data_IF_848006513864
#
_entry.id   IF_848006513864
#
_cell.length_a   1.000
_cell.length_b   1.000
_cell.length_c   1.000
_cell.angle_alpha   90.00
_cell.angle_beta   90.00
_cell.angle_gamma   90.00
#
_symmetry.space_group_name_H-M   'P 1'
#
loop_
_entity.id
_entity.type
_entity.pdbx_description
1 polymer ?
#
# COMPACT_ATOMS: atom_id res chain seq x y z
N UNK A 1 22.17 28.11 3.37
CA UNK A 1 20.94 28.55 3.68
C UNK A 1 20.32 27.12 4.07
N UNK A 2 20.04 27.26 5.46
CA UNK A 2 19.06 26.11 5.90
C UNK A 2 17.99 26.23 5.97
N UNK A 3 17.35 25.14 5.14
CA UNK A 3 15.73 24.96 4.96
C UNK A 3 15.48 24.28 6.20
N UNK A 4 14.47 24.79 6.73
CA UNK A 4 13.59 24.10 8.21
C UNK A 4 13.71 22.60 8.28
N UNK A 5 13.73 22.01 9.04
CA UNK A 5 13.14 20.24 8.76
C UNK A 5 11.59 20.75 9.24
N UNK A 6 10.66 20.60 8.07
CA UNK A 6 9.52 20.33 7.95
C UNK A 6 9.27 19.35 9.14
N UNK A 7 8.28 20.15 9.82
CA UNK A 7 7.25 18.81 10.95
C UNK A 7 6.98 17.10 10.18
N UNK A 8 7.28 17.84 9.04
CA UNK A 8 6.63 16.20 8.46
C UNK A 8 8.07 15.16 8.78
N UNK A 9 9.11 15.33 8.33
CA UNK A 9 10.06 14.77 8.90
C UNK A 9 10.01 14.11 10.27
N UNK A 10 9.54 14.54 11.43
CA UNK A 10 9.91 14.64 12.82
C UNK A 10 8.67 13.83 13.02
N UNK A 11 7.62 13.41 12.22
CA UNK A 11 6.74 12.09 12.56
C UNK A 11 7.20 10.44 12.08
N UNK A 12 8.04 10.75 11.07
CA UNK A 12 9.04 10.09 10.03
C UNK A 12 9.70 9.77 10.65
N UNK A 13 10.62 10.48 11.59
CA UNK A 13 11.88 10.10 12.47
C UNK A 13 11.14 9.34 13.79
N UNK A 14 10.09 10.25 14.31
CA UNK A 14 9.52 9.60 15.60
C UNK A 14 9.15 7.61 15.13
N UNK A 15 8.60 7.55 14.05
CA UNK A 15 8.32 6.34 13.38
C UNK A 15 9.41 5.28 13.50
N UNK A 16 10.76 5.74 13.13
CA UNK A 16 11.36 4.83 13.21
C UNK A 16 12.16 4.85 14.80
N UNK A 17 12.32 5.39 14.63
CA UNK A 17 12.72 5.42 16.79
C UNK A 17 11.71 5.00 17.80
N UNK A 18 10.55 5.09 17.54
CA UNK A 18 9.32 4.56 18.02
C UNK A 18 9.48 2.94 17.83
N UNK A 19 9.90 2.58 16.76
CA UNK A 19 9.58 1.17 16.48
C UNK A 19 10.72 0.79 17.16
N UNK A 20 12.27 1.30 17.36
CA UNK A 20 13.35 0.57 18.12
C UNK A 20 13.28 0.98 19.53
N UNK A 21 12.27 1.01 20.36
CA UNK A 21 12.22 0.98 21.89
C UNK A 21 11.28 -0.40 22.39
N UNK A 22 11.39 -0.86 23.40
CA UNK A 22 11.28 -1.47 24.20
C UNK A 22 9.71 -1.70 24.15
N UNK A 23 9.01 -0.37 24.97
CA UNK A 23 7.83 -0.69 25.44
C UNK A 23 6.87 -0.30 24.54
N UNK A 24 7.46 -0.05 23.09
CA UNK A 24 6.68 -0.32 21.71
C UNK A 24 6.35 -1.91 21.40
N UNK A 25 7.57 -2.78 21.67
CA UNK A 25 7.04 -3.77 21.31
C UNK A 25 6.24 -4.77 21.85
N UNK A 26 6.21 -4.48 23.37
CA UNK A 26 5.28 -4.74 24.16
C UNK A 26 3.78 -4.66 23.76
N UNK A 27 3.86 -2.89 23.85
CA UNK A 27 2.44 -2.43 23.26
C UNK A 27 1.83 -2.93 21.46
N UNK A 28 2.85 -3.20 20.90
CA UNK A 28 2.57 -3.61 19.48
C UNK A 28 2.26 -5.01 19.70
N UNK A 29 2.33 -5.64 20.45
CA UNK A 29 2.41 -7.70 20.69
C UNK A 29 0.94 -7.55 21.48
N UNK A 30 0.34 -6.42 21.93
CA UNK A 30 -1.06 -6.31 23.01
C UNK A 30 -1.73 -5.96 21.67
N UNK A 31 -1.75 -4.99 21.04
CA UNK A 31 -2.42 -4.77 20.01
C UNK A 31 -2.42 -5.37 18.62
N UNK A 32 -2.05 -6.09 18.49
CA UNK A 32 -1.60 -6.90 17.10
C UNK A 32 -2.26 -7.94 16.55
N UNK A 33 -3.49 -8.36 17.37
CA UNK A 33 -4.59 -9.17 17.36
C UNK A 33 -6.09 -8.52 16.99
N UNK A 34 -5.98 -6.65 16.91
CA UNK A 34 -6.98 -6.18 16.43
C UNK A 34 -6.48 -5.61 14.61
N UNK A 35 -7.26 -5.89 13.97
CA UNK A 35 -6.97 -5.20 12.59
C UNK A 35 -7.34 -3.60 12.30
N UNK A 36 -7.10 -2.97 13.66
CA UNK A 36 -7.31 -1.52 13.82
C UNK A 36 -6.13 -0.72 13.67
N UNK A 37 -4.90 -1.07 13.52
CA UNK A 37 -3.52 -0.57 13.19
C UNK A 37 -3.50 0.70 12.67
N UNK A 38 -4.43 0.83 11.41
CA UNK A 38 -3.99 2.33 10.94
C UNK A 38 -5.05 3.35 11.56
N UNK A 39 -6.25 2.82 12.04
CA UNK A 39 -7.18 4.03 13.04
C UNK A 39 -6.37 4.59 14.25
N UNK A 40 -5.47 3.59 14.71
CA UNK A 40 -5.00 4.36 15.99
C UNK A 40 -3.77 5.42 15.59
N UNK A 41 -2.81 5.05 14.73
CA UNK A 41 -1.64 5.84 13.65
C UNK A 41 -2.48 6.98 13.60
N UNK A 42 -3.59 7.25 12.86
CA UNK A 42 -4.48 8.24 12.60
C UNK A 42 -4.39 9.18 13.49
N UNK A 43 -5.40 8.86 14.96
CA UNK A 43 -5.47 9.27 15.62
C UNK A 43 -4.17 9.89 16.73
N UNK A 44 -3.43 9.15 16.95
CA UNK A 44 -2.50 9.37 17.55
C UNK A 44 -1.26 10.47 16.41
N UNK A 45 -1.26 10.52 15.61
CA UNK A 45 -0.98 11.80 14.56
C UNK A 45 -1.76 12.83 15.05
N UNK A 46 -2.78 12.99 14.66
CA UNK A 46 -3.87 14.13 14.95
C UNK A 46 -3.48 15.05 16.53
N UNK A 47 -3.55 13.83 17.45
CA UNK A 47 -3.58 14.65 18.78
C UNK A 47 -1.72 14.67 18.75
N UNK A 48 -1.03 13.80 18.31
CA UNK A 48 0.67 14.68 18.87
C UNK A 48 1.22 15.75 17.80
N UNK A 49 0.48 15.69 16.69
CA UNK A 49 0.68 16.80 15.86
C UNK A 49 -0.39 17.21 14.80
N UNK A 50 -1.35 18.08 15.35
CA UNK A 50 -2.31 18.49 15.26
C UNK A 50 -2.17 19.86 14.17
N UNK A 51 -1.25 20.17 13.06
CA UNK A 51 -0.92 20.75 11.77
C UNK A 51 0.06 20.33 11.09
N UNK A 52 -0.04 18.61 10.91
CA UNK A 52 0.70 17.85 10.10
C UNK A 52 -0.49 17.51 9.48
N UNK A 53 -0.31 17.06 7.65
CA UNK A 53 -0.89 16.49 6.99
C UNK A 53 -0.94 14.91 6.82
N UNK A 54 -1.89 14.42 6.90
CA UNK A 54 -1.99 12.84 7.57
C UNK A 54 -2.24 12.07 5.69
N UNK A 55 -1.21 11.52 5.33
CA UNK A 55 -1.38 10.92 3.61
C UNK A 55 -1.13 9.53 4.11
N UNK A 56 -2.43 8.70 2.97
CA UNK A 56 -2.72 7.39 2.69
C UNK A 56 -1.29 7.44 1.99
N UNK A 57 -0.81 5.74 2.59
CA UNK A 57 0.35 5.46 1.99
C UNK A 57 -0.18 4.81 0.13
N UNK A 58 0.38 5.32 -0.84
CA UNK A 58 -0.44 4.80 -2.27
C UNK A 58 -0.16 3.44 -2.44
N UNK A 59 0.65 3.22 -2.52
CA UNK A 59 1.20 1.48 -2.31
C UNK A 59 -0.16 0.92 -2.10
N UNK A 60 -0.32 0.97 -0.50
CA UNK A 60 -1.67 0.38 0.38
C UNK A 60 -3.11 0.42 -0.21
N UNK A 61 -3.34 2.03 -1.05
CA UNK A 61 -4.48 2.25 -1.29
C UNK A 61 -4.68 1.36 -2.57
N UNK A 62 -3.63 1.69 -3.62
CA UNK A 62 -3.67 0.68 -4.71
C UNK A 62 -3.77 -0.87 -4.67
N UNK A 63 -3.25 -1.75 -3.46
CA UNK A 63 -3.17 -2.80 -3.36
C UNK A 63 -4.39 -3.45 -2.86
N UNK A 64 -5.31 -2.83 -2.18
CA UNK A 64 -7.04 -3.13 -1.78
C UNK A 64 -7.48 -3.33 -3.15
N UNK A 65 -7.49 -2.07 -4.07
CA UNK A 65 -8.16 -2.45 -5.47
C UNK A 65 -7.88 -3.68 -6.66
N UNK A 66 -6.48 -3.84 -6.13
CA UNK A 66 -5.67 -4.63 -7.21
C UNK A 66 -6.05 -6.27 -5.94
N UNK A 67 -6.33 -6.14 -4.77
CA UNK A 67 -6.94 -7.73 -4.42
C UNK A 67 -8.48 -7.86 -4.05
N UNK A 68 -9.04 -6.89 -4.42
CA UNK A 68 -10.62 -6.95 -4.47
C UNK A 68 -10.62 -7.48 -6.38
N UNK A 69 -9.74 -6.96 -7.25
CA UNK A 69 -9.86 -7.61 -8.57
C UNK A 69 -9.26 -9.67 -8.01
N UNK A 70 -8.07 -9.48 -8.15
CA UNK A 70 -7.74 -10.64 -7.59
C UNK A 70 -8.51 -12.27 -6.80
N UNK A 71 -9.80 -11.22 -5.81
CA UNK A 71 -11.07 -11.81 -5.27
C UNK A 71 -11.79 -12.71 -6.16
N UNK A 72 -12.16 -11.55 -7.17
CA UNK A 72 -12.88 -12.02 -8.46
C UNK A 72 -12.44 -12.87 -9.10
N UNK A 73 -11.21 -13.02 -9.73
CA UNK A 73 -10.32 -13.83 -10.60
C UNK A 73 -10.41 -14.96 -9.44
N UNK A 74 -10.14 -15.21 -8.33
CA UNK A 74 -10.01 -16.80 -7.62
C UNK A 74 -11.53 -16.82 -7.85
N UNK A 75 -12.55 -16.13 -7.65
CA UNK A 75 -13.98 -16.96 -7.82
C UNK A 75 -14.82 -16.84 -8.78
N UNK A 76 -14.47 -16.30 -9.95
CA UNK A 76 -14.24 -16.85 -11.17
C UNK A 76 -13.65 -18.10 -11.70
N UNK A 77 -12.58 -18.23 -11.58
CA UNK A 77 -11.53 -19.33 -11.27
C UNK A 77 -11.90 -20.38 -10.98
N UNK A 78 -12.79 -20.28 -9.91
CA UNK A 78 -13.07 -21.74 -8.83
C UNK A 78 -14.30 -22.30 -9.98
N UNK A 79 -15.16 -21.73 -10.42
CA UNK A 79 -16.54 -22.10 -11.52
C UNK A 79 -16.41 -22.71 -12.56
N UNK A 80 -13.90 -22.68 -12.97
CA UNK A 80 -14.29 -23.41 -14.21
C UNK A 80 -13.70 -24.71 -14.46
N UNK A 81 -13.38 -25.32 -15.63
CA UNK A 81 -12.83 -26.55 -15.60
C UNK A 81 -11.02 -26.70 -15.28
N UNK A 82 -10.90 -28.07 -15.18
CA UNK A 82 -9.40 -27.92 -14.54
C UNK A 82 -8.60 -27.45 -15.83
N UNK A 83 -8.52 -27.33 -16.77
CA UNK A 83 -7.64 -26.72 -17.36
C UNK A 83 -7.92 -25.49 -17.53
N UNK A 84 -9.13 -24.40 -17.86
CA UNK A 84 -8.99 -23.93 -17.77
C UNK A 84 -8.74 -22.42 -16.20
N UNK A 85 -8.47 -23.27 -15.01
CA UNK A 85 -8.03 -22.86 -13.85
C UNK A 85 -6.68 -22.83 -13.61
N UNK A 86 -6.66 -23.91 -14.64
CA UNK A 86 -4.98 -23.25 -14.78
C UNK A 86 -4.37 -22.48 -15.40
N UNK A 87 -5.41 -22.16 -16.78
CA UNK A 87 -4.77 -21.13 -17.45
C UNK A 87 -4.86 -19.81 -16.61
N UNK A 88 -6.31 -19.72 -15.58
CA UNK A 88 -6.33 -18.33 -15.17
C UNK A 88 -5.25 -18.18 -14.00
N UNK A 89 -4.76 -19.55 -13.31
CA UNK A 89 -3.98 -19.01 -12.39
C UNK A 89 -2.22 -18.98 -12.75
N UNK A 90 -2.11 -19.10 -14.45
CA UNK A 90 -0.88 -19.01 -15.04
C UNK A 90 -0.67 -17.21 -15.32
N UNK A 91 -1.84 -17.04 -16.09
CA UNK A 91 -2.25 -15.82 -16.55
C UNK A 91 -2.36 -14.74 -15.40
N UNK A 92 -2.19 -14.90 -14.32
CA UNK A 92 -2.76 -13.73 -12.85
C UNK A 92 -1.85 -12.51 -12.93
N UNK A 93 -0.67 -12.62 -13.84
CA UNK A 93 0.55 -11.53 -13.83
C UNK A 93 -0.29 -10.29 -14.95
N UNK A 94 -0.99 -11.35 -15.89
CA UNK A 94 -1.46 -10.23 -16.82
C UNK A 94 -2.07 -8.73 -16.43
N UNK A 95 -3.16 -9.34 -15.32
CA UNK A 95 -4.47 -8.30 -14.48
C UNK A 95 -3.74 -7.55 -13.32
N UNK A 96 -2.30 -7.93 -13.43
CA UNK A 96 -1.44 -6.51 -12.90
C UNK A 96 -1.08 -5.71 -13.22
N UNK A 97 -0.87 -5.59 -14.75
CA UNK A 97 -0.78 -4.59 -15.62
C UNK A 97 -1.48 -3.76 -15.97
N UNK A 98 -1.35 -2.71 -16.09
CA UNK A 98 -2.34 -2.02 -17.22
C UNK A 98 -2.45 -1.94 -18.37
N UNK A 99 -3.18 -2.10 -19.20
CA UNK A 99 -4.04 -2.41 -20.28
C UNK A 99 -2.64 -1.92 -21.70
N UNK A 100 -1.91 -0.38 -21.31
CA UNK A 100 -1.18 -0.13 -22.09
C UNK A 100 0.11 -0.52 -22.07
N UNK A 101 0.33 -1.67 -21.05
CA UNK A 101 2.02 -2.13 -20.62
C UNK A 101 1.93 -3.63 -21.04
N UNK A 102 0.62 -4.21 -21.52
CA UNK A 102 0.31 -5.42 -21.98
C UNK A 102 0.98 -5.30 -23.36
N UNK A 103 1.60 -6.38 -24.03
CA UNK A 103 1.91 -6.98 -25.40
C UNK A 103 0.83 -7.25 -26.06
N UNK A 104 1.21 -7.30 -27.60
CA UNK A 104 -0.05 -7.87 -28.20
C UNK A 104 -0.71 -9.40 -27.78
N UNK A 105 0.42 -10.10 -27.93
CA UNK A 105 -0.20 -11.36 -27.18
C UNK A 105 -0.42 -11.47 -26.10
N UNK A 106 0.11 -10.59 -24.80
CA UNK A 106 -0.10 -10.71 -23.76
C UNK A 106 -2.20 -10.16 -23.79
N UNK A 107 -2.64 -9.39 -24.14
CA UNK A 107 -3.80 -8.47 -24.95
C UNK A 107 -4.78 -9.57 -25.11
N UNK A 108 -4.22 -10.69 -26.23
CA UNK A 108 -5.37 -11.54 -26.67
C UNK A 108 -5.52 -12.40 -25.32
N UNK A 109 -4.11 -12.80 -24.84
CA UNK A 109 -4.77 -13.65 -23.61
C UNK A 109 -5.36 -13.38 -22.30
N UNK A 110 -5.74 -11.74 -22.25
CA UNK A 110 -6.44 -11.15 -21.30
C UNK A 110 -7.85 -11.25 -22.01
N UNK A 111 -8.11 -10.64 -23.26
CA UNK A 111 -9.29 -11.21 -24.00
C UNK A 111 -10.08 -12.10 -23.81
N UNK A 112 -8.95 -13.41 -23.91
CA UNK A 112 -9.74 -14.88 -23.72
C UNK A 112 -10.12 -14.72 -22.29
N UNK A 113 -9.44 -14.39 -21.25
CA UNK A 113 -9.77 -14.42 -20.02
C UNK A 113 -11.05 -13.89 -19.75
N UNK A 114 -11.28 -12.34 -20.06
CA UNK A 114 -12.74 -11.62 -20.29
C UNK A 114 -13.68 -12.04 -20.40
N UNK A 115 -13.52 -12.81 -21.74
CA UNK A 115 -14.83 -13.13 -22.64
C UNK A 115 -15.30 -14.38 -21.84
N UNK A 116 -14.06 -15.43 -21.18
CA UNK A 116 -14.75 -16.89 -20.39
C UNK A 116 -15.47 -15.99 -18.77
N UNK A 117 -14.89 -15.26 -18.25
CA UNK A 117 -15.01 -14.46 -17.16
C UNK A 117 -15.62 -12.95 -16.96
N UNK A 118 -16.57 -12.38 -17.52
CA UNK A 118 -16.97 -11.30 -17.64
C UNK A 118 -17.16 -9.95 -16.62
N UNK A 119 -17.50 -11.12 -15.18
CA UNK A 119 -17.26 -10.16 -14.11
C UNK A 119 -16.01 -9.62 -14.20
N UNK A 120 -14.86 -10.41 -14.35
CA UNK A 120 -13.42 -10.36 -14.41
C UNK A 120 -12.84 -8.85 -15.43
N UNK A 121 -13.64 -8.56 -16.30
CA UNK A 121 -13.21 -7.78 -17.26
C UNK A 121 -13.67 -6.16 -16.46
N UNK A 122 -14.83 -6.12 -15.74
CA UNK A 122 -15.65 -5.37 -15.28
C UNK A 122 -14.44 -5.00 -13.38
N UNK A 123 -13.98 -6.04 -13.09
CA UNK A 123 -13.31 -5.67 -12.04
C UNK A 123 -11.89 -5.64 -12.47
N UNK A 124 -11.25 -5.98 -13.67
CA UNK A 124 -9.88 -5.44 -14.05
C UNK A 124 -10.30 -4.01 -14.62
N UNK A 125 -11.09 -3.24 -15.25
CA UNK A 125 -11.60 -2.09 -15.50
C UNK A 125 -11.49 -1.23 -14.09
N UNK A 126 -12.26 -1.58 -13.44
CA UNK A 126 -11.98 -0.84 -11.91
C UNK A 126 -10.49 -0.76 -11.22
N UNK A 127 -10.13 -1.73 -11.43
CA UNK A 127 -8.79 -1.24 -10.91
C UNK A 127 -8.11 -0.34 -11.91
N UNK A 128 -7.73 -0.97 -12.99
CA UNK A 128 -7.18 0.50 -13.81
C UNK A 128 -7.98 1.94 -13.88
N UNK A 129 -9.00 2.06 -13.61
CA UNK A 129 -10.01 3.33 -13.58
C UNK A 129 -9.40 3.68 -12.21
N UNK A 130 -8.82 3.05 -11.33
CA UNK A 130 -8.57 3.52 -9.47
C UNK A 130 -7.19 3.79 -9.84
N UNK A 131 -6.30 3.20 -10.50
CA UNK A 131 -4.65 3.96 -10.45
C UNK A 131 -4.72 5.24 -11.39
N UNK A 132 -5.82 5.29 -12.69
CA UNK A 132 -5.85 6.32 -13.02
C UNK A 132 -6.30 7.61 -12.14
N UNK A 133 -7.26 7.23 -11.65
CA UNK A 133 -7.29 8.22 -9.89
C UNK A 133 -6.52 8.42 -9.11
N UNK A 134 -5.65 7.36 -8.87
CA UNK A 134 -4.41 7.87 -8.08
C UNK A 134 -2.61 8.52 -8.35
N UNK A 135 -3.06 8.52 -9.99
CA UNK A 135 -2.37 9.39 -11.02
C UNK A 135 -2.93 10.74 -11.07
N UNK A 136 -4.08 11.05 -10.80
CA UNK A 136 -4.26 12.71 -11.08
C UNK A 136 -3.38 13.46 -10.64
N UNK A 137 -3.39 14.67 -11.72
CA UNK A 137 -2.36 15.87 -11.57
C UNK A 137 -2.63 16.61 -9.69
N UNK A 138 -3.37 16.46 -9.78
CA UNK A 138 -4.16 17.40 -8.13
C UNK A 138 -5.16 16.62 -7.78
N UNK A 139 -5.12 16.90 -6.22
CA UNK A 139 -6.72 16.36 -5.10
C UNK A 139 -7.61 16.95 -5.92
N UNK A 140 -8.08 18.12 -6.49
CA UNK A 140 -8.84 18.78 -6.70
C UNK A 140 -9.95 17.55 -8.27
N UNK A 141 -8.75 17.59 -9.26
CA UNK A 141 -9.35 16.73 -10.12
C UNK A 141 -9.37 15.38 -9.56
N UNK A 142 -8.77 14.65 -8.59
CA UNK A 142 -8.59 13.80 -7.96
C UNK A 142 -9.64 13.39 -7.00
N UNK A 143 -10.33 13.99 -6.52
CA UNK A 143 -11.49 13.95 -5.85
C UNK A 143 -12.70 13.55 -6.45
N UNK A 144 -13.10 14.66 -7.64
CA UNK A 144 -14.13 14.44 -8.65
C UNK A 144 -13.77 12.69 -8.97
N UNK A 145 -12.71 12.26 -9.17
CA UNK A 145 -12.57 10.76 -9.92
C UNK A 145 -12.37 10.00 -9.20
N UNK A 146 -12.54 10.10 -8.08
CA UNK A 146 -12.72 9.15 -6.95
C UNK A 146 -14.23 9.03 -6.80
N UNK A 147 -14.82 10.09 -6.64
CA UNK A 147 -16.04 10.15 -6.17
C UNK A 147 -17.03 9.39 -7.35
N UNK A 148 -16.80 9.33 -8.82
CA UNK A 148 -17.41 8.74 -9.78
C UNK A 148 -16.66 7.34 -9.82
N UNK A 149 -15.52 7.18 -9.40
CA UNK A 149 -15.59 5.84 -9.10
C UNK A 149 -15.83 4.71 -8.06
N UNK A 150 -16.36 5.27 -7.07
CA UNK A 150 -17.08 4.98 -6.21
C UNK A 150 -18.40 5.15 -5.99
N UNK A 151 -19.07 5.56 -7.11
CA UNK A 151 -20.29 5.66 -7.53
C UNK A 151 -20.38 4.46 -8.54
N UNK A 152 -19.36 4.32 -9.41
CA UNK A 152 -19.42 3.07 -10.18
C UNK A 152 -19.32 1.91 -9.40
N UNK A 153 -18.43 1.61 -8.82
CA UNK A 153 -18.48 0.26 -7.70
C UNK A 153 -19.54 0.47 -7.06
N UNK A 154 -20.32 0.84 -7.07
CA UNK A 154 -21.88 0.93 -6.03
C UNK A 154 -22.69 0.41 -7.02
N UNK A 155 -23.02 0.75 -8.62
CA UNK A 155 -23.63 0.08 -9.73
C UNK A 155 -23.33 -1.17 -9.88
N UNK A 156 -22.21 -1.66 -9.83
CA UNK A 156 -21.34 -2.65 -10.23
C UNK A 156 -21.86 -3.96 -8.99
N UNK A 157 -22.68 -5.46 -9.41
CA UNK A 157 -22.30 -6.58 -9.05
C UNK A 157 -21.11 -6.58 -8.32
N UNK A 158 -20.29 -6.36 -7.84
CA UNK A 158 -18.74 -6.68 -7.66
C UNK A 158 -18.85 -7.00 -5.99
N UNK A 159 -19.05 -7.49 -5.06
CA UNK A 159 -19.22 -7.58 -3.12
C UNK A 159 -17.76 -7.26 -2.99
N UNK A 160 -16.76 -8.09 -4.13
CA UNK A 160 -15.67 -8.17 -3.48
C UNK A 160 -14.62 -6.61 -3.44
N UNK A 161 -15.84 -6.09 -3.67
CA UNK A 161 -14.86 -4.42 -3.76
C UNK A 161 -15.09 -3.44 -2.61
N UNK A 162 -16.28 -3.92 -1.60
CA UNK A 162 -17.16 -3.41 -0.93
C UNK A 162 -16.06 -3.18 0.20
N UNK A 163 -15.11 -3.96 0.34
CA UNK A 163 -14.06 -3.63 1.73
C UNK A 163 -13.31 -2.60 1.18
N UNK A 164 -12.74 -2.10 -0.23
CA UNK A 164 -12.33 -0.92 -0.93
C UNK A 164 -13.22 0.33 -0.64
N UNK A 165 -14.14 0.17 -1.38
CA UNK A 165 -15.43 1.51 -1.04
C UNK A 165 -15.32 1.78 0.50
N UNK A 166 -15.59 0.63 1.47
CA UNK A 166 -15.48 1.24 3.11
C UNK A 166 -14.49 1.56 3.31
N UNK A 167 -13.10 1.29 3.22
CA UNK A 167 -11.74 2.26 3.49
C UNK A 167 -11.88 3.60 2.40
N UNK A 168 -11.97 3.02 1.38
CA UNK A 168 -11.89 4.62 0.85
C UNK A 168 -12.49 5.32 1.33
N UNK A 169 -13.50 5.84 1.36
CA UNK A 169 -15.00 6.09 2.17
C UNK A 169 -14.16 6.76 4.25
N UNK A 170 -13.29 5.86 3.99
CA UNK A 170 -13.25 6.14 6.02
C UNK A 170 -11.61 7.08 5.57
N UNK A 171 -10.70 6.93 4.34
CA UNK A 171 -9.59 7.57 4.46
C UNK A 171 -9.72 8.10 3.25
N UNK A 172 -10.99 9.06 2.57
CA UNK A 172 -11.03 9.96 1.55
C UNK A 172 -10.26 11.24 1.32
N UNK A 173 -9.95 11.93 2.63
CA UNK A 173 -9.25 13.34 2.82
C UNK A 173 -7.43 12.45 3.11
N UNK A 174 -6.81 11.64 3.42
CA UNK A 174 -5.91 11.01 3.40
C UNK A 174 -5.44 10.57 2.13
N UNK A 175 -6.22 9.96 1.32
CA UNK A 175 -6.19 9.93 -0.29
C UNK A 175 -5.98 10.57 -0.56
N UNK A 176 -7.02 11.70 -1.00
CA UNK A 176 -6.47 12.90 -2.05
C UNK A 176 -5.06 13.34 -1.14
N UNK A 177 -4.72 13.93 -0.28
CA UNK A 177 -3.29 14.92 0.38
C UNK A 177 -2.38 14.00 -0.27
N UNK A 178 -2.59 12.48 -0.36
CA UNK A 178 -1.40 11.73 -0.89
C UNK A 178 -1.40 12.06 -2.48
N UNK A 179 -1.93 12.97 -3.19
CA UNK A 179 -2.14 13.37 -4.68
C UNK A 179 -1.28 14.62 -4.60
N UNK A 180 -1.36 15.70 -3.70
CA UNK A 180 -0.68 16.78 -3.68
C UNK A 180 0.50 16.51 -3.55
N UNK A 181 1.24 15.78 -2.67
CA UNK A 181 2.43 15.85 -2.22
C UNK A 181 3.79 14.52 -3.03
N UNK A 182 4.52 14.97 -3.26
CA UNK A 182 5.85 14.51 -3.78
C UNK A 182 6.25 12.78 -3.17
N UNK A 183 6.14 12.53 -1.86
CA UNK A 183 6.61 12.13 -0.81
C UNK A 183 5.87 10.73 -0.73
N UNK A 184 6.81 10.01 -0.75
CA UNK A 184 6.42 8.07 -0.58
C UNK A 184 6.82 7.81 0.87
N UNK A 185 6.37 6.53 0.83
CA UNK A 185 6.73 5.73 2.32
C UNK A 185 7.79 4.55 1.72
N UNK A 186 8.06 4.76 0.36
CA UNK A 186 8.95 3.81 -0.51
C UNK A 186 10.49 4.08 0.51
N UNK A 187 10.89 5.08 1.25
CA UNK A 187 12.44 5.20 1.90
C UNK A 187 11.87 3.90 3.25
N UNK A 188 11.09 4.23 3.84
CA UNK A 188 11.20 4.02 5.01
C UNK A 188 11.03 2.07 5.06
N UNK A 189 9.65 1.77 3.66
CA UNK A 189 9.68 0.14 3.40
C UNK A 189 10.97 -0.41 3.00
N UNK A 190 11.52 0.12 2.32
CA UNK A 190 12.94 -0.30 2.01
C UNK A 190 13.89 -0.34 3.02
N UNK A 191 14.14 0.69 4.36
CA UNK A 191 14.51 0.60 5.47
C UNK A 191 14.28 -0.88 6.24
N UNK A 192 12.56 -0.87 6.25
CA UNK A 192 11.96 -1.71 7.01
C UNK A 192 12.10 -3.62 6.60
N UNK A 193 12.47 -3.10 5.12
CA UNK A 193 12.63 -4.46 4.59
C UNK A 193 14.55 -4.89 4.58
N UNK A 194 15.10 -4.08 4.59
CA UNK A 194 16.35 -3.85 4.91
C UNK A 194 16.85 -4.51 6.17
N UNK A 195 15.88 -4.15 7.36
CA UNK A 195 15.83 -4.85 8.75
C UNK A 195 15.56 -6.09 8.65
N UNK A 196 14.10 -6.43 8.24
CA UNK A 196 13.77 -7.97 7.99
C UNK A 196 14.88 -8.95 7.38
N UNK A 197 15.37 -8.43 6.19
CA UNK A 197 16.51 -9.14 5.85
C UNK A 197 18.03 -9.15 6.88
N UNK A 198 18.01 -8.48 7.34
CA UNK A 198 19.39 -8.05 8.21
C UNK A 198 18.98 -9.44 9.89
N UNK A 199 17.48 -9.31 10.06
CA UNK A 199 16.68 -10.11 11.07
C UNK A 199 16.89 -11.89 10.56
N UNK A 200 17.00 -12.01 9.08
CA UNK A 200 16.88 -13.11 9.05
C UNK A 200 18.31 -13.65 9.17
N UNK A 201 19.35 -12.83 8.47
CA UNK A 201 20.88 -13.71 7.98
C UNK A 201 21.29 -13.37 9.77
N UNK A 202 20.61 -12.88 10.78
CA UNK A 202 21.37 -12.74 11.88
C UNK A 202 21.09 -14.42 12.31
N UNK A 203 20.25 -15.55 12.58
CA UNK A 203 20.52 -16.76 12.88
C UNK A 203 19.80 -16.74 14.23
N UNK A 204 18.61 -15.63 14.39
CA UNK A 204 17.75 -15.64 15.98
C UNK A 204 18.66 -14.89 16.99
N UNK A 205 19.21 -13.54 16.21
CA UNK A 205 19.76 -12.81 17.39
C UNK A 205 18.95 -12.07 18.53
N UNK A 206 18.79 -12.38 19.58
CA UNK A 206 17.81 -12.34 21.08
C UNK A 206 17.97 -11.11 21.61
N UNK A 207 19.65 -10.54 21.44
CA UNK A 207 19.50 -9.51 21.91
C UNK A 207 19.09 -8.23 21.25
N UNK A 208 18.02 -7.45 21.47
CA UNK A 208 17.54 -6.32 20.86
C UNK A 208 18.55 -5.51 20.69
N UNK A 209 19.68 -4.99 21.53
CA UNK A 209 20.70 -3.65 21.56
C UNK A 209 21.71 -4.52 20.53
N UNK A 210 22.36 -5.23 20.53
CA UNK A 210 23.17 -5.80 19.86
C UNK A 210 22.80 -6.04 18.16
N UNK A 211 20.85 -6.45 18.05
CA UNK A 211 20.48 -6.14 16.37
C UNK A 211 20.32 -4.66 16.38
N UNK A 212 19.82 -3.81 17.58
CA UNK A 212 19.88 -2.62 17.33
C UNK A 212 20.81 -1.90 16.19
N UNK A 213 22.34 -2.05 16.65
CA UNK A 213 23.42 -1.72 16.49
C UNK A 213 24.17 -2.36 15.24
N UNK A 214 23.61 -3.24 15.15
CA UNK A 214 23.85 -3.62 13.63
C UNK A 214 23.03 -2.99 12.70
N UNK A 215 21.54 -2.86 12.62
CA UNK A 215 20.76 -2.06 12.20
C UNK A 215 21.52 -0.71 11.74
N UNK A 216 21.84 -0.10 12.72
CA UNK A 216 22.99 1.07 12.68
C UNK A 216 23.62 1.14 12.09
N UNK A 217 24.86 0.38 12.06
CA UNK A 217 26.04 0.22 11.44
C UNK A 217 25.91 -0.15 9.69
N UNK A 218 24.85 -1.24 9.81
CA UNK A 218 24.26 -1.75 7.76
C UNK A 218 23.94 -0.49 7.09
N UNK A 219 23.03 0.15 7.96
CA UNK A 219 21.97 1.59 7.45
C UNK A 219 23.19 2.87 7.11
N UNK A 220 24.50 2.30 7.77
CA UNK A 220 24.96 3.67 6.86
C UNK A 220 25.10 5.06 7.90
N UNK A 221 24.99 5.31 8.99
CA UNK A 221 24.74 6.22 9.76
C UNK A 221 25.62 6.90 9.40
N UNK A 222 25.69 8.16 9.28
CA UNK A 222 26.59 9.13 8.75
C UNK A 222 28.21 8.89 10.34
N UNK A 223 29.16 8.74 10.29
CA UNK A 223 29.77 9.07 11.43
C UNK A 223 30.11 10.61 11.64
N UNK A 224 29.37 11.00 12.84
CA UNK A 224 29.38 12.42 12.83
C UNK A 224 31.42 12.88 13.08
N UNK A 225 31.53 13.92 11.76
CA UNK A 225 33.02 14.28 12.14
C UNK A 225 33.31 14.31 13.50
N UNK A 226 34.52 13.21 13.49
CA UNK A 226 35.60 13.71 14.75
C UNK A 226 36.08 15.12 14.88
N UNK A 227 35.17 15.59 15.88
CA UNK A 227 35.92 17.05 16.30
C UNK A 227 37.46 16.92 16.77
N UNK A 228 38.14 17.39 15.54
CA UNK A 228 39.83 17.83 15.66
C UNK A 228 39.65 18.47 17.44
#
# INVERSE_FOLDING_TARGET
MFFPFTKIESVFALFSSYVLSKPYADWAEKYRKKSQSDTHFRTVGKICFPNAVIVAGRFHVIRQASWAMEQVRKNEQNKLSRGLRRYFKRSKHLLRKPMEALSSEEQERLALMVEIAPRLADAYRLKNEFLAVMHSESSTVGKQRLLDWLAAVNVMDLPEFRACVTAYRNWFQEILNSMDVPWSNGFIEGCNNKTKALKCVCFGMRNFRNFRNRILFCSGVPKKPRRG
#
